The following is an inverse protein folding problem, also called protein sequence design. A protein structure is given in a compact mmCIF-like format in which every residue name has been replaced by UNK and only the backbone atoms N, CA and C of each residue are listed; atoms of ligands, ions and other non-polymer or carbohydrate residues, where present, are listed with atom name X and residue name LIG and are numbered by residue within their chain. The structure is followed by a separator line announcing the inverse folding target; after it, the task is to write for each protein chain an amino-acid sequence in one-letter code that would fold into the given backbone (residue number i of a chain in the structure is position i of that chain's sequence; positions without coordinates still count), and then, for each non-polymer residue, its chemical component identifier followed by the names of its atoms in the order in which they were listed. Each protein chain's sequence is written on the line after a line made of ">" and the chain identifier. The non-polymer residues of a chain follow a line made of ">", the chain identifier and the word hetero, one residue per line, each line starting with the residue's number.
data_IF_366885851795
#
_entry.id   IF_366885851795
#
_cell.length_a   1.000
_cell.length_b   1.000
_cell.length_c   1.000
_cell.angle_alpha   90.00
_cell.angle_beta   90.00
_cell.angle_gamma   90.00
#
_symmetry.space_group_name_H-M   'P 1'
#
loop_
_entity.id
_entity.type
_entity.pdbx_description
1 polymer ?
#
# COMPACT_ATOMS: atom_id res chain seq x y z
N UNK A 1 -25.47 15.08 8.77
CA UNK A 1 -25.07 15.96 8.53
C UNK A 1 -23.89 16.49 7.85
N UNK A 2 -24.54 17.69 7.21
CA UNK A 2 -23.68 18.65 6.25
C UNK A 2 -22.46 18.98 7.04
N UNK A 3 -21.50 18.23 6.23
CA UNK A 3 -20.27 18.74 6.58
C UNK A 3 -19.50 20.09 6.19
N UNK A 4 -19.80 21.16 6.85
CA UNK A 4 -19.07 22.26 6.07
C UNK A 4 -17.95 22.59 5.99
N UNK A 5 -17.33 23.08 4.41
CA UNK A 5 -16.09 23.16 4.08
C UNK A 5 -15.13 24.12 4.82
N UNK A 6 -15.19 24.70 5.79
CA UNK A 6 -14.62 24.88 7.09
C UNK A 6 -14.01 23.87 8.01
N UNK A 7 -14.91 22.76 8.17
CA UNK A 7 -14.56 21.99 9.21
C UNK A 7 -13.36 21.02 8.58
N UNK A 8 -13.30 20.74 7.35
CA UNK A 8 -12.79 19.70 6.96
C UNK A 8 -11.29 20.57 6.99
N UNK A 9 -10.83 21.51 6.74
CA UNK A 9 -9.84 22.22 6.71
C UNK A 9 -9.36 22.20 8.13
N UNK A 10 -10.15 22.66 8.80
CA UNK A 10 -9.62 22.67 10.64
C UNK A 10 -9.01 21.15 10.85
N UNK A 11 -9.69 19.78 10.18
CA UNK A 11 -9.47 18.17 10.92
C UNK A 11 -8.01 17.81 10.54
N UNK A 12 -7.60 18.69 8.96
CA UNK A 12 -6.01 17.74 8.93
C UNK A 12 -5.50 18.51 9.36
N UNK A 13 -4.03 17.25 10.06
CA UNK A 13 -3.03 17.58 10.45
C UNK A 13 -2.85 17.82 9.95
N UNK A 14 -2.15 19.50 9.62
CA UNK A 14 -0.77 20.39 8.40
C UNK A 14 0.05 20.10 9.02
N UNK A 15 1.06 19.56 10.29
CA UNK A 15 1.57 19.04 10.60
C UNK A 15 2.39 17.69 9.82
N UNK A 16 1.89 16.54 10.12
CA UNK A 16 1.42 15.87 9.11
C UNK A 16 2.13 15.71 7.77
N UNK A 17 0.89 16.32 7.02
CA UNK A 17 1.08 17.05 5.47
C UNK A 17 2.60 17.87 5.47
N UNK A 18 2.53 18.68 6.20
CA UNK A 18 4.03 19.70 6.32
C UNK A 18 5.55 18.12 6.19
N UNK A 19 5.29 17.64 6.93
CA UNK A 19 6.16 16.40 7.34
C UNK A 19 6.66 15.40 6.04
N UNK A 20 5.45 15.10 5.42
CA UNK A 20 4.96 14.24 4.14
C UNK A 20 5.83 14.99 2.90
N UNK A 21 5.15 16.05 2.70
CA UNK A 21 6.26 16.94 1.68
C UNK A 21 7.11 17.08 1.87
N UNK A 22 8.15 17.71 2.71
CA UNK A 22 9.24 17.75 3.14
C UNK A 22 9.96 16.04 3.07
N UNK A 23 9.82 15.54 2.89
CA UNK A 23 9.92 13.99 2.68
C UNK A 23 9.90 13.55 0.88
N UNK A 24 8.92 14.10 0.87
CA UNK A 24 9.05 13.88 -0.99
C UNK A 24 9.56 14.58 -1.19
N UNK A 25 10.04 15.87 -1.29
CA UNK A 25 11.28 16.77 -2.13
C UNK A 25 12.48 16.12 -1.29
N UNK A 26 12.59 15.99 -0.15
CA UNK A 26 13.97 15.21 0.10
C UNK A 26 14.44 13.81 -0.83
N UNK A 27 13.60 13.11 -0.74
CA UNK A 27 13.49 12.25 -1.91
C UNK A 27 13.88 12.41 -2.93
N UNK A 28 12.95 13.46 -3.36
CA UNK A 28 13.44 14.24 -4.94
C UNK A 28 14.92 14.47 -5.50
N UNK A 29 14.80 15.14 -4.33
CA UNK A 29 16.59 15.74 -4.40
C UNK A 29 17.54 14.71 -4.03
N UNK A 30 17.62 13.76 -3.51
CA UNK A 30 18.04 12.56 -3.54
C UNK A 30 18.67 11.77 -4.77
N UNK A 31 17.01 11.32 -5.37
CA UNK A 31 16.67 11.12 -6.92
C UNK A 31 17.83 11.92 -8.17
N UNK A 32 17.76 13.17 -7.97
CA UNK A 32 18.62 14.11 -8.20
C UNK A 32 19.99 14.42 -8.65
N UNK A 33 20.69 14.30 -6.76
CA UNK A 33 22.06 13.86 -7.15
C UNK A 33 22.39 12.44 -7.07
N UNK A 34 21.90 11.52 -7.07
CA UNK A 34 22.21 9.69 -7.37
C UNK A 34 22.17 9.60 -8.97
N UNK A 35 21.39 10.72 -9.48
CA UNK A 35 21.33 10.82 -11.39
C UNK A 35 22.14 11.44 -12.09
N UNK A 36 22.97 12.48 -11.07
CA UNK A 36 23.65 13.89 -11.39
C UNK A 36 25.14 12.90 -12.32
N UNK A 37 24.69 13.20 -13.99
CA UNK A 37 25.83 12.70 -14.89
C UNK A 37 26.88 14.24 -15.09
N UNK A 38 27.95 13.96 -14.92
CA UNK A 38 28.57 15.55 -15.46
C UNK A 38 28.51 15.85 -16.94
N UNK A 39 27.73 16.56 -17.23
CA UNK A 39 27.55 17.30 -18.53
C UNK A 39 25.69 17.81 -18.47
N UNK A 40 24.81 16.97 -18.39
CA UNK A 40 23.24 16.90 -18.45
C UNK A 40 22.87 17.22 -17.32
N UNK A 41 22.08 18.93 -17.26
CA UNK A 41 21.53 19.34 -16.03
C UNK A 41 20.07 19.42 -16.48
N UNK A 42 19.68 18.71 -17.18
CA UNK A 42 18.08 18.83 -17.53
C UNK A 42 17.49 18.15 -16.05
N UNK A 43 17.59 18.52 -14.96
CA UNK A 43 16.64 17.98 -14.21
C UNK A 43 14.95 17.68 -14.03
N UNK A 44 14.23 18.50 -15.51
CA UNK A 44 12.92 18.99 -15.15
C UNK A 44 12.46 17.89 -16.72
N UNK A 45 13.77 17.29 -17.48
CA UNK A 45 13.85 16.51 -18.44
C UNK A 45 13.02 15.23 -18.63
N UNK A 46 11.60 15.15 -18.66
CA UNK A 46 11.16 13.44 -19.03
C UNK A 46 11.42 12.51 -19.29
N UNK A 47 12.90 12.75 -20.07
CA UNK A 47 13.88 11.64 -20.54
C UNK A 47 14.70 11.48 -19.06
N UNK A 48 14.80 12.06 -18.07
CA UNK A 48 15.78 11.83 -17.15
C UNK A 48 14.48 11.35 -15.87
N UNK A 49 15.62 10.32 -14.99
CA UNK A 49 14.62 9.86 -13.78
C UNK A 49 14.37 10.66 -12.75
N UNK A 50 14.98 12.07 -12.81
CA UNK A 50 14.26 12.93 -11.82
C UNK A 50 13.08 13.61 -12.27
N UNK A 51 13.49 14.27 -13.77
CA UNK A 51 11.73 14.45 -14.24
C UNK A 51 10.75 13.53 -14.07
N UNK A 52 10.63 12.39 -14.36
CA UNK A 52 9.83 11.15 -14.57
C UNK A 52 9.24 11.23 -13.24
N UNK A 53 10.36 11.11 -11.97
CA UNK A 53 9.63 11.57 -10.19
C UNK A 53 8.89 12.34 -10.48
N UNK A 54 9.33 13.44 -11.04
CA UNK A 54 8.26 14.74 -10.61
C UNK A 54 6.97 14.30 -11.14
N UNK A 55 6.80 13.85 -12.22
CA UNK A 55 5.27 13.22 -12.92
C UNK A 55 5.02 12.54 -11.99
N UNK A 56 5.33 11.68 -11.29
CA UNK A 56 4.61 10.54 -10.72
C UNK A 56 4.72 10.73 -9.29
N UNK A 57 5.33 11.87 -8.91
CA UNK A 57 4.70 12.87 -7.59
C UNK A 57 3.47 13.38 -7.61
N UNK A 58 3.43 14.36 -8.97
CA UNK A 58 2.14 15.02 -9.35
C UNK A 58 0.70 14.13 -9.66
N UNK A 59 0.89 12.97 -9.99
CA UNK A 59 0.18 12.06 -9.99
C UNK A 59 -0.27 11.35 -8.74
N UNK A 60 0.65 11.09 -8.30
CA UNK A 60 0.26 10.14 -6.46
C UNK A 60 -0.36 11.03 -5.86
N UNK A 61 0.14 12.80 -5.93
CA UNK A 61 -0.73 13.71 -4.84
C UNK A 61 -2.07 14.22 -5.37
N UNK A 62 -2.44 14.13 -6.75
CA UNK A 62 -3.49 14.33 -7.39
C UNK A 62 -4.22 13.03 -6.99
N UNK A 63 -3.95 11.62 -7.19
CA UNK A 63 -4.88 10.75 -6.61
C UNK A 63 -4.52 10.70 -5.35
N UNK A 64 -3.79 11.22 -4.40
CA UNK A 64 -4.04 11.63 -2.55
C UNK A 64 -4.81 12.30 -2.58
N UNK A 65 -6.00 13.49 -3.85
CA UNK A 65 -6.34 13.96 -3.29
C UNK A 65 -7.85 13.36 -3.03
N UNK A 66 -7.90 12.91 -4.71
CA UNK A 66 -9.04 11.61 -4.71
C UNK A 66 -9.58 11.30 -3.99
N UNK A 67 -8.72 10.34 -3.46
CA UNK A 67 -8.73 9.45 -2.84
C UNK A 67 -9.59 9.67 -1.05
N UNK A 68 -8.92 11.10 -0.91
CA UNK A 68 -9.49 12.01 0.65
C UNK A 68 -10.77 12.59 0.13
N UNK A 69 -11.04 12.26 -0.76
CA UNK A 69 -12.60 13.51 -1.42
C UNK A 69 -13.79 12.06 -1.12
N UNK A 70 -13.42 10.80 -1.42
CA UNK A 70 -14.06 9.38 -1.16
C UNK A 70 -14.47 9.60 -0.20
N UNK A 71 -16.24 8.73 -0.16
CA UNK A 71 -16.79 8.69 1.28
C UNK A 71 -16.41 7.40 1.55
N UNK A 72 -16.37 7.18 3.11
CA UNK A 72 -16.16 6.07 3.99
C UNK A 72 -16.71 4.91 3.70
N UNK A 73 -18.13 5.13 3.14
CA UNK A 73 -18.61 3.97 2.63
C UNK A 73 -18.31 3.02 1.22
N UNK A 74 -17.43 3.94 0.22
CA UNK A 74 -16.65 3.14 -0.81
C UNK A 74 -15.93 2.28 -0.41
N UNK A 75 -14.93 2.84 0.27
CA UNK A 75 -14.17 2.37 0.59
C UNK A 75 -14.63 0.64 1.67
N UNK A 76 -15.59 0.93 2.13
CA UNK A 76 -16.05 -0.31 2.94
C UNK A 76 -17.00 -1.21 1.90
N UNK A 77 -17.42 -0.85 0.89
CA UNK A 77 -18.49 -1.62 -0.31
C UNK A 77 -17.15 -2.57 -1.10
N UNK A 78 -16.14 -1.60 -1.49
CA UNK A 78 -14.93 -1.66 -2.40
C UNK A 78 -13.69 -3.18 -1.74
N UNK A 79 -14.16 -2.78 0.05
CA UNK A 79 -12.86 -3.72 0.80
C UNK A 79 -12.46 -4.98 0.45
N UNK A 80 -13.52 -5.80 0.05
CA UNK A 80 -13.61 -7.88 -0.35
C UNK A 80 -13.87 -7.83 -1.69
N UNK A 81 -13.48 -6.81 -2.40
CA UNK A 81 -13.83 -7.02 -4.01
C UNK A 81 -12.34 -6.24 -4.33
N UNK A 82 -11.88 -5.64 -3.99
CA UNK A 82 -10.43 -5.10 -4.41
C UNK A 82 -9.38 -6.15 -3.73
N UNK A 83 -9.98 -6.80 -2.60
CA UNK A 83 -9.22 -7.71 -1.83
C UNK A 83 -9.08 -8.87 -3.04
N UNK A 84 -10.32 -9.25 -3.30
CA UNK A 84 -9.95 -10.48 -4.04
C UNK A 84 -9.73 -10.43 -5.30
N UNK A 85 -9.92 -9.68 -6.51
CA UNK A 85 -9.22 -8.92 -7.15
C UNK A 85 -7.53 -8.95 -7.02
N UNK A 86 -7.32 -8.19 -5.93
CA UNK A 86 -5.49 -8.58 -5.61
C UNK A 86 -5.18 -9.75 -5.23
N UNK A 87 -6.27 -10.50 -4.69
CA UNK A 87 -5.46 -11.97 -4.16
C UNK A 87 -5.34 -13.33 -5.92
N UNK A 88 -6.48 -12.92 -6.87
CA UNK A 88 -6.57 -13.13 -7.61
C UNK A 88 -5.23 -12.52 -8.71
N UNK A 89 -4.54 -11.39 -9.20
CA UNK A 89 -3.95 -10.49 -9.46
C UNK A 89 -2.46 -11.28 -8.89
N UNK A 90 -2.31 -11.04 -7.71
CA UNK A 90 -1.20 -12.12 -7.08
C UNK A 90 -0.80 -13.39 -7.38
N UNK A 91 -1.79 -14.04 -7.45
CA UNK A 91 -1.71 -15.39 -7.99
C UNK A 91 -1.39 -15.77 -9.60
N UNK A 92 -1.79 -14.89 -10.42
CA UNK A 92 -1.73 -14.89 -11.48
C UNK A 92 -0.14 -14.26 -12.38
N UNK A 93 0.12 -13.37 -10.94
CA UNK A 93 1.62 -12.81 -11.36
C UNK A 93 2.91 -13.00 -11.62
N UNK A 94 2.67 -14.77 -10.93
CA UNK A 94 4.08 -15.50 -11.29
C UNK A 94 4.18 -16.67 -13.01
N UNK A 95 2.74 -16.18 -13.18
CA UNK A 95 2.57 -17.02 -14.89
C UNK A 95 3.05 -15.72 -15.83
N UNK A 96 2.97 -14.60 -15.27
CA UNK A 96 3.20 -13.47 -16.73
C UNK A 96 4.31 -12.32 -16.47
N UNK A 97 4.86 -12.86 -15.22
CA UNK A 97 5.97 -11.77 -14.79
C UNK A 97 7.21 -12.07 -15.19
N UNK A 98 8.21 -11.62 -15.38
CA UNK A 98 9.19 -11.71 -16.40
C UNK A 98 10.68 -11.91 -14.58
N UNK A 99 11.52 -12.79 -14.99
CA UNK A 99 12.27 -12.38 -14.16
C UNK A 99 13.10 -11.13 -13.89
N UNK A 100 13.22 -10.65 -12.82
CA UNK A 100 13.72 -9.27 -12.38
C UNK A 100 14.34 -9.26 -11.35
N UNK A 101 15.73 -9.80 -11.42
CA UNK A 101 16.64 -10.46 -9.84
C UNK A 101 16.09 -11.60 -9.19
N UNK A 102 15.91 -12.80 -10.18
CA UNK A 102 15.31 -13.75 -9.40
C UNK A 102 14.31 -13.62 -8.43
N UNK A 103 12.75 -12.61 -8.65
CA UNK A 103 11.56 -12.35 -8.56
C UNK A 103 10.93 -12.45 -9.64
N UNK A 104 9.43 -12.58 -9.45
CA UNK A 104 8.59 -13.04 -10.67
C UNK A 104 7.62 -12.34 -10.02
N UNK A 105 7.70 -10.55 -9.82
CA UNK A 105 6.23 -9.98 -8.87
C UNK A 105 6.22 -8.95 -9.14
N UNK A 106 7.06 -8.14 -10.91
CA UNK A 106 6.60 -7.43 -11.60
C UNK A 106 6.20 -7.41 -13.15
N UNK A 107 5.04 -6.93 -13.18
CA UNK A 107 4.65 -7.07 -14.15
C UNK A 107 4.70 -5.51 -15.50
N UNK A 108 5.60 -5.89 -16.25
CA UNK A 108 5.77 -4.77 -17.29
C UNK A 108 5.10 -4.62 -18.57
N UNK A 109 4.85 -2.96 -18.49
CA UNK A 109 3.76 -2.44 -19.79
C UNK A 109 4.63 -1.59 -20.17
N UNK A 110 5.57 -2.43 -21.00
CA UNK A 110 6.36 -1.24 -21.76
C UNK A 110 7.48 -0.47 -20.83
N UNK A 111 7.49 1.35 -20.56
CA UNK A 111 8.19 1.63 -19.85
C UNK A 111 7.80 1.53 -18.51
N UNK A 112 6.57 1.23 -17.95
CA UNK A 112 6.00 0.98 -16.34
C UNK A 112 5.73 0.06 -16.10
N UNK A 113 6.65 -0.43 -15.01
CA UNK A 113 6.78 -1.32 -13.89
C UNK A 113 5.27 -1.56 -12.46
N UNK A 114 4.72 -2.68 -12.65
CA UNK A 114 3.65 -2.18 -11.34
C UNK A 114 3.97 -3.63 -11.06
N UNK A 115 3.95 -3.99 -9.85
CA UNK A 115 4.12 -4.54 -8.63
C UNK A 115 2.60 -4.52 -7.63
N UNK A 116 2.06 -5.95 -8.15
CA UNK A 116 0.88 -6.29 -7.26
C UNK A 116 1.03 -6.16 -5.67
N UNK A 117 2.06 -6.69 -5.28
CA UNK A 117 2.37 -6.79 -4.00
C UNK A 117 2.09 -5.37 -2.94
N UNK A 118 2.25 -3.96 -3.29
CA UNK A 118 2.01 -3.14 -3.30
C UNK A 118 0.81 -3.19 -2.71
N UNK A 119 -0.03 -2.88 -3.99
CA UNK A 119 -1.59 -2.74 -3.87
C UNK A 119 -2.31 -4.02 -2.89
N UNK A 120 -1.63 -4.97 -3.32
CA UNK A 120 -2.21 -5.94 -2.15
C UNK A 120 -2.02 -5.31 -0.65
N UNK A 121 -0.92 -5.08 -0.42
CA UNK A 121 -0.27 -4.46 1.49
C UNK A 121 -1.92 -3.30 1.57
N UNK A 122 -2.34 -2.62 0.37
CA UNK A 122 -3.52 -1.68 0.70
C UNK A 122 -5.02 -2.58 1.28
N UNK A 123 -5.19 -3.03 -0.34
CA UNK A 123 -5.90 -4.14 -0.28
C UNK A 123 -6.51 -4.73 1.20
N UNK A 124 -5.39 -5.56 1.32
CA UNK A 124 -5.28 -6.07 3.36
C UNK A 124 -5.97 -5.08 3.86
N UNK A 125 -5.05 -4.41 4.42
CA UNK A 125 -5.12 -3.43 5.27
C UNK A 125 -6.76 -2.67 5.17
N UNK A 126 -7.58 -2.45 4.20
CA UNK A 126 -9.04 -2.45 4.03
C UNK A 126 -9.93 -3.34 3.90
N UNK A 127 -9.50 -4.55 3.74
CA UNK A 127 -10.62 -5.92 4.20
C UNK A 127 -10.20 -6.48 5.16
N UNK A 128 -9.49 -6.13 6.19
CA UNK A 128 -8.77 -6.32 7.56
C UNK A 128 -9.29 -5.03 8.25
N UNK A 129 -9.51 -3.81 8.51
CA UNK A 129 -10.20 -2.60 8.46
C UNK A 129 -11.85 -3.22 8.81
N UNK A 130 -12.47 -3.46 7.51
CA UNK A 130 -13.62 -3.87 7.24
C UNK A 130 -13.94 -5.08 8.37
N UNK A 131 -13.42 -6.36 8.48
CA UNK A 131 -13.34 -7.22 9.31
C UNK A 131 -13.62 -6.88 10.83
N UNK A 132 -12.69 -6.30 10.66
CA UNK A 132 -12.38 -5.73 12.19
C UNK A 132 -13.53 -4.93 12.61
N UNK A 133 -14.25 -3.71 11.89
CA UNK A 133 -15.31 -2.90 12.17
C UNK A 133 -16.66 -3.43 12.50
N UNK A 134 -16.64 -4.65 12.22
CA UNK A 134 -17.97 -5.61 12.11
C UNK A 134 -18.46 -5.84 13.40
N UNK A 135 -19.75 -5.43 14.02
CA UNK A 135 -20.40 -5.64 14.72
C UNK A 135 -20.45 -6.68 15.58
N UNK A 136 -19.93 -6.81 16.51
CA UNK A 136 -19.56 -7.93 17.49
C UNK A 136 -17.66 -8.87 16.86
N UNK A 137 -17.31 -8.19 16.73
CA UNK A 137 -15.62 -8.68 16.28
C UNK A 137 -15.38 -8.99 18.17
N UNK A 138 -14.14 -10.04 17.99
CA UNK A 138 -13.91 -10.68 19.29
C UNK A 138 -12.65 -11.58 19.13
N UNK A 139 -11.30 -10.81 19.34
CA UNK A 139 -10.51 -11.49 18.98
C UNK A 139 -10.48 -12.99 19.59
N UNK A 140 -11.19 -13.09 21.02
CA UNK A 140 -10.71 -14.23 22.33
C UNK A 140 -11.80 -15.32 21.23
N UNK A 141 -12.67 -14.91 20.03
CA UNK A 141 -13.40 -15.94 19.48
C UNK A 141 -12.71 -16.50 18.28
N UNK A 142 -12.22 -17.73 18.22
CA UNK A 142 -11.65 -18.94 17.26
C UNK A 142 -12.28 -17.74 15.37
N UNK A 143 -13.51 -18.13 15.23
CA UNK A 143 -14.29 -17.82 14.64
C UNK A 143 -13.78 -16.15 14.48
N UNK A 144 -13.62 -15.18 14.26
CA UNK A 144 -12.99 -13.82 14.30
C UNK A 144 -11.79 -14.16 14.09
N UNK A 145 -10.91 -14.41 15.35
CA UNK A 145 -9.61 -14.91 14.98
C UNK A 145 -8.40 -15.45 13.55
N UNK A 146 -9.23 -16.73 13.47
CA UNK A 146 -8.89 -17.20 12.33
C UNK A 146 -9.17 -16.73 10.79
N UNK A 147 -10.59 -16.27 10.41
CA UNK A 147 -10.64 -15.45 9.31
C UNK A 147 -9.76 -13.91 9.15
N UNK A 148 -9.30 -13.71 10.14
CA UNK A 148 -8.41 -12.08 10.41
C UNK A 148 -6.84 -12.50 9.90
N UNK A 149 -6.42 -13.78 10.60
CA UNK A 149 -5.19 -14.52 10.35
C UNK A 149 -5.23 -14.56 8.74
N UNK A 150 -6.16 -15.22 8.17
CA UNK A 150 -6.25 -15.68 6.85
C UNK A 150 -5.91 -14.61 5.84
N UNK A 151 -6.88 -13.67 6.03
CA UNK A 151 -6.77 -12.37 5.36
C UNK A 151 -5.09 -11.83 5.09
N UNK A 152 -4.48 -12.42 6.32
CA UNK A 152 -2.95 -11.82 5.97
C UNK A 152 -2.26 -12.82 5.63
N UNK A 153 -2.24 -14.03 5.96
CA UNK A 153 -1.09 -15.17 5.94
C UNK A 153 -1.71 -15.71 3.92
N UNK A 154 -2.87 -15.00 3.48
CA UNK A 154 -2.57 -15.40 2.01
C UNK A 154 -2.21 -14.47 0.99
N UNK A 155 -1.92 -13.48 1.38
CA UNK A 155 -1.34 -12.38 0.19
C UNK A 155 0.26 -12.58 0.57
N UNK A 156 0.47 -13.00 1.94
CA UNK A 156 1.77 -13.03 2.08
C UNK A 156 2.60 -14.10 1.61
N UNK A 157 1.45 -15.07 1.79
CA UNK A 157 2.11 -16.95 0.97
C UNK A 157 2.33 -16.54 -0.47
N UNK A 158 1.40 -16.11 -0.69
CA UNK A 158 1.56 -15.53 -2.53
C UNK A 158 2.67 -14.62 -2.79
N UNK A 159 2.78 -13.63 -2.34
CA UNK A 159 4.05 -12.90 -2.66
C UNK A 159 5.23 -13.91 -1.99
N UNK A 160 5.33 -14.54 -0.84
CA UNK A 160 6.79 -15.65 -1.11
C UNK A 160 6.92 -16.63 -1.76
N UNK A 161 5.66 -17.16 -2.49
CA UNK A 161 5.69 -17.73 -3.73
C UNK A 161 6.22 -16.92 -5.04
N UNK A 162 6.05 -15.85 -5.20
CA UNK A 162 6.90 -15.01 -5.76
C UNK A 162 8.67 -14.54 -5.58
N UNK A 163 8.87 -15.35 -4.91
CA UNK A 163 10.48 -15.60 -4.27
C UNK A 163 11.39 -13.95 -3.94
N UNK A 164 9.70 -13.10 -3.18
CA UNK A 164 9.71 -11.74 -2.77
C UNK A 164 9.38 -11.48 -1.31
N UNK A 165 10.68 -12.11 -0.59
CA UNK A 165 10.55 -12.03 0.59
C UNK A 165 10.57 -10.71 1.94
N UNK A 166 11.06 -10.00 1.21
CA UNK A 166 10.76 -8.51 1.83
C UNK A 166 9.57 -7.91 1.63
N UNK A 167 8.88 -7.51 0.38
CA UNK A 167 7.17 -7.36 0.96
C UNK A 167 6.39 -8.12 1.41
N UNK A 168 6.88 -9.65 1.53
CA UNK A 168 6.12 -10.61 2.29
C UNK A 168 6.36 -10.40 3.80
N UNK A 169 7.94 -9.90 4.68
CA UNK A 169 7.77 -9.28 5.65
C UNK A 169 6.82 -7.81 6.32
N UNK A 170 6.34 -7.12 5.60
CA UNK A 170 5.61 -6.68 5.72
C UNK A 170 4.46 -6.65 6.29
N UNK A 171 3.81 -7.58 6.18
CA UNK A 171 3.07 -8.74 6.60
C UNK A 171 2.96 -8.58 8.20
N UNK A 172 4.33 -8.49 8.70
CA UNK A 172 4.11 -8.59 9.76
C UNK A 172 3.24 -7.91 10.91
N UNK A 173 3.85 -6.72 9.94
CA UNK A 173 2.88 -5.51 10.53
C UNK A 173 1.43 -5.59 11.54
N UNK A 174 0.77 -6.39 10.65
CA UNK A 174 -0.67 -6.20 10.35
C UNK A 174 -0.91 -7.72 11.79
N UNK A 175 -0.06 -8.62 12.12
CA UNK A 175 0.05 -8.77 13.31
C UNK A 175 0.16 -8.36 14.37
N UNK A 176 1.07 -6.99 14.36
CA UNK A 176 1.12 -6.18 15.27
C UNK A 176 -0.20 -5.64 15.78
N UNK A 177 -0.97 -4.84 14.69
CA UNK A 177 -1.89 -4.97 14.70
C UNK A 177 -3.14 -5.45 15.41
N UNK A 178 -2.95 -6.63 14.78
CA UNK A 178 -4.41 -7.72 15.71
C UNK A 178 -3.71 -7.97 17.50
N UNK A 179 -2.33 -7.93 17.38
CA UNK A 179 -2.07 -7.94 18.79
C UNK A 179 -2.89 -6.28 19.68
N UNK A 180 -2.57 -5.84 18.97
CA UNK A 180 -3.02 -4.01 19.51
C UNK A 180 -5.02 -4.29 19.33
N UNK A 181 -5.07 -5.20 18.93
CA UNK A 181 -7.13 -5.55 18.30
C UNK A 181 -7.21 -6.53 20.21
N UNK A 182 -6.47 -7.19 20.70
CA UNK A 182 -6.68 -8.11 21.94
C UNK A 182 -6.15 -9.53 21.46
N UNK A 183 -5.35 -9.61 19.82
CA UNK A 183 -4.90 -11.07 19.53
C UNK A 183 -4.24 -11.67 21.50
N UNK A 184 -4.54 -12.40 21.61
CA UNK A 184 -3.38 -13.82 22.72
C UNK A 184 -1.92 -13.47 21.90
N UNK A 185 -0.96 -13.02 22.76
CA UNK A 185 0.51 -12.84 22.27
C UNK A 185 1.13 -14.36 22.46
N UNK A 186 0.84 -15.23 23.09
CA UNK A 186 0.45 -16.83 22.73
C UNK A 186 0.52 -17.23 20.93
N UNK A 187 -0.37 -16.80 20.09
CA UNK A 187 -0.09 -16.92 18.68
C UNK A 187 1.07 -15.75 18.07
N UNK A 188 1.31 -15.05 18.79
CA UNK A 188 1.96 -13.72 18.16
C UNK A 188 3.71 -14.94 18.15
N UNK A 189 3.99 -15.94 19.62
CA UNK A 189 5.09 -15.99 19.80
C UNK A 189 5.19 -17.49 19.53
N UNK A 190 4.62 -18.63 18.94
CA UNK A 190 4.38 -19.85 19.06
C UNK A 190 4.38 -20.00 17.26
#
# INVERSE_FOLDING_TARGET
>A
MAYTKDSMVKSVDWVTVVIYLALVLLGWISICGASYDYGDMDFFSLDTRSGKQLLWIACSLGLGFIILMLEDKIYDWFAYIFYGLMMLLLFVTPFIAEDTKGSYSWIKFGSVSLQPAEFAKFATALALAKFIGAYNFTMNKLKCSLPAIGIILLPMLLIILQRETGSALVYLAFFLMLYREGMPGSILFT
#
